data_IF_635717289200
#
_entry.id   IF_635717289200
#
_cell.length_a   1.000
_cell.length_b   1.000
_cell.length_c   1.000
_cell.angle_alpha   90.00
_cell.angle_beta   90.00
_cell.angle_gamma   90.00
#
_symmetry.space_group_name_H-M   'P 1'
#
loop_
_entity.id
_entity.type
_entity.pdbx_description
1 polymer ?
#
# COMPACT_ATOMS: atom_id res chain seq x y z
N UNK A 1 -32.34 51.49 -6.51
CA UNK A 1 -31.15 50.42 -5.50
C UNK A 1 -31.35 48.99 -5.54
N UNK A 2 -30.09 48.59 -6.50
CA UNK A 2 -29.71 46.91 -7.41
C UNK A 2 -29.94 46.08 -6.19
N UNK A 3 -30.64 45.44 -6.15
CA UNK A 3 -30.40 44.29 -4.88
C UNK A 3 -29.25 43.47 -5.68
N UNK A 4 -28.59 43.57 -4.29
CA UNK A 4 -27.64 42.42 -4.44
C UNK A 4 -27.82 41.27 -3.91
N UNK A 5 -27.32 40.07 -4.92
CA UNK A 5 -28.20 38.80 -4.64
C UNK A 5 -27.18 37.72 -3.71
N UNK A 6 -26.68 37.57 -2.76
CA UNK A 6 -25.96 37.10 -2.34
C UNK A 6 -26.06 35.58 -2.64
N UNK A 7 -24.94 34.97 -3.41
CA UNK A 7 -24.91 33.54 -4.19
C UNK A 7 -24.89 32.25 -3.12
N UNK A 8 -23.53 32.94 -2.09
CA UNK A 8 -22.66 31.84 -1.33
C UNK A 8 -23.71 31.21 0.01
N UNK A 9 -23.65 30.73 0.03
CA UNK A 9 -24.04 29.79 1.64
C UNK A 9 -23.57 30.35 3.02
N UNK A 10 -24.13 30.36 4.12
CA UNK A 10 -23.41 31.15 5.39
C UNK A 10 -22.36 30.26 6.02
N UNK A 11 -22.03 28.64 5.34
CA UNK A 11 -20.89 27.98 5.64
C UNK A 11 -20.20 27.68 4.32
N UNK A 12 -18.60 27.20 4.90
CA UNK A 12 -17.73 26.53 3.96
C UNK A 12 -17.34 25.22 3.99
N UNK A 13 -17.39 24.25 3.09
CA UNK A 13 -16.24 23.25 3.43
C UNK A 13 -15.08 23.38 3.21
N UNK A 14 -13.89 23.10 4.01
CA UNK A 14 -12.74 23.68 3.49
C UNK A 14 -11.71 22.75 3.59
N UNK A 15 -9.90 22.33 3.00
CA UNK A 15 -9.23 21.51 3.61
C UNK A 15 -8.85 22.10 3.80
N UNK A 16 -8.48 21.67 5.57
CA UNK A 16 -7.21 22.28 6.23
C UNK A 16 -5.94 21.68 6.33
N UNK A 17 -4.72 21.87 5.86
CA UNK A 17 -3.32 21.45 5.78
C UNK A 17 -2.63 22.20 6.98
N UNK A 18 -1.22 21.76 7.26
CA UNK A 18 -0.51 22.43 7.99
C UNK A 18 1.03 22.74 7.33
N UNK A 19 1.71 23.30 7.91
CA UNK A 19 3.33 23.49 7.05
C UNK A 19 4.48 22.62 8.04
N UNK A 20 3.54 21.47 9.37
CA UNK A 20 4.12 20.88 9.45
C UNK A 20 3.80 19.13 9.06
N UNK A 21 2.77 18.74 8.77
CA UNK A 21 2.14 17.48 8.52
C UNK A 21 1.27 17.57 6.56
N UNK A 22 1.76 16.42 6.30
CA UNK A 22 1.32 15.94 4.80
C UNK A 22 -0.05 15.99 5.09
N UNK A 23 -1.02 15.81 6.49
CA UNK A 23 -2.55 15.16 6.32
C UNK A 23 -3.05 16.39 6.24
N UNK A 24 -4.07 16.19 5.53
CA UNK A 24 -5.38 17.27 5.39
C UNK A 24 -6.71 16.80 5.99
N UNK A 25 -7.15 17.93 6.77
CA UNK A 25 -8.65 17.57 7.30
C UNK A 25 -9.54 18.59 6.69
N UNK A 26 -10.89 17.85 6.35
CA UNK A 26 -11.84 18.78 5.87
C UNK A 26 -12.97 18.99 6.70
N UNK A 27 -13.08 20.41 7.03
CA UNK A 27 -13.76 21.30 7.75
C UNK A 27 -15.00 22.23 7.64
N UNK A 28 -16.05 22.20 8.49
CA UNK A 28 -17.21 23.22 7.43
C UNK A 28 -16.74 24.50 8.80
N UNK A 29 -16.73 25.91 8.45
CA UNK A 29 -16.73 26.91 8.97
C UNK A 29 -17.91 27.78 8.99
N UNK A 30 -18.30 28.43 9.67
CA UNK A 30 -19.39 29.51 9.16
C UNK A 30 -18.38 30.62 8.56
N UNK A 31 -19.37 31.14 7.64
CA UNK A 31 -18.49 32.54 6.84
C UNK A 31 -18.89 33.95 7.58
N UNK A 32 -19.40 34.10 8.90
CA UNK A 32 -19.70 35.14 9.92
C UNK A 32 -18.89 35.40 10.72
N UNK A 33 -17.48 34.23 10.91
CA UNK A 33 -16.53 34.09 11.71
C UNK A 33 -15.64 35.18 11.51
N UNK A 34 -14.96 35.30 12.80
CA UNK A 34 -13.82 36.54 12.27
C UNK A 34 -12.67 35.71 11.75
N UNK A 35 -11.88 35.83 11.10
CA UNK A 35 -10.50 35.41 11.06
C UNK A 35 -9.55 35.03 12.42
N UNK A 36 -9.61 35.88 13.32
CA UNK A 36 -9.44 35.30 14.95
C UNK A 36 -9.94 34.37 15.50
N UNK A 37 -11.36 34.26 15.76
CA UNK A 37 -11.91 33.44 15.70
C UNK A 37 -11.90 31.52 14.90
N UNK A 38 -11.73 32.34 13.86
CA UNK A 38 -11.31 30.93 12.55
C UNK A 38 -9.88 30.46 13.00
N UNK A 39 -8.81 31.06 13.18
CA UNK A 39 -7.52 31.12 13.96
C UNK A 39 -7.29 29.95 15.48
N UNK A 40 -8.40 30.45 16.22
CA UNK A 40 -8.52 30.03 17.70
C UNK A 40 -8.94 28.48 17.21
N UNK A 41 -9.64 28.48 16.09
CA UNK A 41 -10.31 26.98 16.20
C UNK A 41 -9.25 26.09 15.57
N UNK A 42 -8.38 26.47 14.41
CA UNK A 42 -7.08 25.88 13.67
C UNK A 42 -6.27 25.64 14.38
N UNK A 43 -6.40 26.32 15.84
CA UNK A 43 -5.10 26.09 16.82
C UNK A 43 -5.49 24.61 17.49
N UNK A 44 -6.96 24.25 17.89
CA UNK A 44 -7.39 23.37 18.60
C UNK A 44 -6.86 21.73 17.11
N UNK A 45 -6.69 22.18 16.06
CA UNK A 45 -6.95 21.00 15.20
C UNK A 45 -5.43 21.01 14.06
N UNK A 46 -4.46 22.37 14.41
CA UNK A 46 -3.23 21.77 14.17
C UNK A 46 -2.51 21.88 15.18
N UNK A 47 -2.32 22.12 16.36
CA UNK A 47 -1.31 22.68 16.75
C UNK A 47 -0.47 23.98 16.98
N UNK A 48 -0.83 25.03 15.51
CA UNK A 48 -0.31 26.02 15.79
C UNK A 48 -1.15 27.11 16.45
N UNK A 49 -0.19 28.48 16.92
CA UNK A 49 -0.36 28.78 18.07
C UNK A 49 -1.50 30.26 17.33
N UNK A 50 -2.82 30.67 17.83
CA UNK A 50 -3.55 32.06 16.95
C UNK A 50 -2.53 33.15 16.63
N UNK A 51 -1.65 33.47 17.94
CA UNK A 51 -0.81 34.59 17.88
C UNK A 51 0.30 34.31 16.56
N UNK A 52 0.54 33.67 16.07
CA UNK A 52 1.73 33.09 15.44
C UNK A 52 1.42 32.57 13.94
N UNK A 53 0.89 31.74 13.47
CA UNK A 53 -0.16 31.09 12.68
C UNK A 53 -0.62 32.50 11.33
N UNK A 54 -0.10 31.90 10.62
CA UNK A 54 -0.20 32.31 9.25
C UNK A 54 -0.99 31.64 8.34
N UNK A 55 -2.35 32.22 7.54
CA UNK A 55 -3.25 31.22 6.71
C UNK A 55 -3.48 32.11 5.39
N UNK A 56 -3.34 30.68 4.15
CA UNK A 56 -3.49 30.98 3.03
C UNK A 56 -4.01 29.86 2.62
N UNK A 57 -5.27 30.52 1.76
CA UNK A 57 -5.81 30.13 0.93
C UNK A 57 -5.71 29.79 -0.10
N UNK A 58 -5.34 28.48 -0.81
CA UNK A 58 -5.53 27.68 -2.17
C UNK A 58 -6.63 27.17 -2.53
N UNK A 59 -6.67 27.41 -4.15
CA UNK A 59 -7.99 26.69 -4.93
C UNK A 59 -7.49 25.17 -5.42
N UNK A 60 -8.35 24.27 -5.73
CA UNK A 60 -8.47 23.07 -6.19
C UNK A 60 -6.98 22.79 -6.98
N UNK A 61 -6.81 23.86 -7.75
CA UNK A 61 -5.57 23.72 -9.00
C UNK A 61 -4.35 23.89 -7.76
N UNK A 62 -4.14 23.95 -6.87
CA UNK A 62 -3.24 24.26 -6.10
C UNK A 62 -2.21 25.87 -5.98
N UNK A 63 -3.01 26.83 -6.72
CA UNK A 63 -3.10 28.17 -6.72
C UNK A 63 -3.21 28.83 -5.29
N UNK A 64 -2.66 29.75 -5.07
CA UNK A 64 -2.53 30.86 -4.04
C UNK A 64 -3.63 31.69 -4.61
N UNK A 65 -4.76 31.76 -3.53
CA UNK A 65 -5.97 32.34 -4.10
C UNK A 65 -5.45 33.81 -3.07
N UNK A 66 -5.41 33.83 -1.80
CA UNK A 66 -5.74 34.79 -0.77
C UNK A 66 -4.51 34.54 0.29
N UNK A 67 -4.57 35.07 1.04
CA UNK A 67 -3.93 35.07 2.52
C UNK A 67 -4.90 36.25 3.36
N UNK A 68 -5.46 35.30 4.63
CA UNK A 68 -6.05 36.07 5.95
C UNK A 68 -5.83 36.73 6.40
N UNK A 69 -5.01 38.14 6.43
CA UNK A 69 -3.93 38.99 6.85
C UNK A 69 -4.77 39.86 8.16
N UNK A 70 -6.12 39.64 7.77
CA UNK A 70 -6.74 40.70 9.05
C UNK A 70 -7.56 40.01 9.67
N UNK A 71 -6.96 40.09 11.09
CA UNK A 71 -8.01 38.89 12.20
C UNK A 71 -9.32 39.22 12.38
N UNK A 72 -9.48 40.53 12.43
CA UNK A 72 -11.26 41.62 12.47
C UNK A 72 -12.00 41.57 11.49
N UNK A 73 -11.10 40.97 10.34
CA UNK A 73 -12.33 40.87 9.30
C UNK A 73 -12.85 39.50 9.15
N UNK A 74 -14.25 39.09 8.82
CA UNK A 74 -15.10 37.50 8.28
C UNK A 74 -14.40 36.92 7.46
N UNK A 75 -14.78 36.08 8.12
CA UNK A 75 -14.03 34.47 6.83
C UNK A 75 -14.92 35.21 5.85
N UNK A 76 -16.05 35.49 5.47
CA UNK A 76 -16.61 35.66 3.95
C UNK A 76 -16.63 36.86 3.66
N UNK A 77 -15.64 37.53 3.51
CA UNK A 77 -15.17 39.07 3.64
C UNK A 77 -13.84 38.67 2.44
N UNK A 78 -13.49 37.12 2.30
CA UNK A 78 -12.30 36.68 1.55
C UNK A 78 -12.96 35.46 0.47
N UNK A 79 -12.13 35.66 -0.51
CA UNK A 79 -12.68 34.62 -1.53
C UNK A 79 -12.39 33.32 -1.04
N UNK A 80 -13.67 32.53 -0.25
CA UNK A 80 -13.30 30.75 -0.05
C UNK A 80 -14.68 30.35 -0.17
N UNK A 81 -14.52 29.65 -0.72
CA UNK A 81 -15.91 28.65 -1.12
C UNK A 81 -15.25 27.53 -1.15
N UNK A 82 -15.96 26.24 -1.22
CA UNK A 82 -16.40 25.10 -0.82
C UNK A 82 -14.96 24.43 -1.47
N UNK A 83 -14.51 23.15 -1.03
CA UNK A 83 -13.39 22.56 -1.54
C UNK A 83 -12.00 23.54 -1.63
N UNK A 84 -12.22 24.57 -1.41
CA UNK A 84 -11.01 25.36 -0.99
C UNK A 84 -9.82 24.76 -0.30
N UNK A 85 -8.43 24.96 0.04
CA UNK A 85 -7.74 24.49 0.76
C UNK A 85 -7.11 25.82 1.90
N UNK A 86 -6.77 25.69 3.01
CA UNK A 86 -6.37 26.99 3.72
C UNK A 86 -5.52 25.72 4.72
N UNK A 87 -4.27 26.82 4.30
CA UNK A 87 -3.10 26.39 4.72
C UNK A 87 -2.74 27.01 6.31
N UNK A 88 -2.22 26.38 7.01
CA UNK A 88 -1.63 26.82 8.48
C UNK A 88 0.04 26.92 8.23
N UNK A 89 0.04 28.01 8.35
CA UNK A 89 1.94 28.24 8.37
C UNK A 89 2.18 28.78 9.53
N UNK A 90 3.26 27.27 11.05
CA UNK A 90 3.61 28.50 11.77
C UNK A 90 4.96 27.47 12.67
N UNK A 91 5.52 27.60 13.28
CA UNK A 91 6.81 27.29 14.25
C UNK A 91 6.60 26.22 14.60
N UNK A 92 5.38 25.88 15.47
CA UNK A 92 5.03 24.53 16.07
C UNK A 92 5.87 24.19 16.96
N UNK A 93 6.58 25.19 17.80
CA UNK A 93 7.24 24.92 18.90
C UNK A 93 7.07 23.74 19.77
N UNK A 94 6.06 23.53 20.03
CA UNK A 94 5.52 22.89 21.24
C UNK A 94 5.77 21.38 20.27
N UNK A 95 5.08 21.50 18.95
CA UNK A 95 5.28 20.15 18.71
C UNK A 95 6.48 19.49 18.98
N UNK A 96 7.66 20.24 18.50
CA UNK A 96 8.38 19.93 18.02
C UNK A 96 9.27 19.49 19.42
N UNK A 97 8.89 20.04 20.01
CA UNK A 97 9.78 19.32 21.78
C UNK A 97 9.31 18.18 21.51
N UNK A 98 7.86 18.00 21.90
CA UNK A 98 7.11 16.94 21.79
C UNK A 98 7.54 15.89 21.24
N UNK A 99 7.70 15.61 19.52
CA UNK A 99 8.62 15.37 18.87
C UNK A 99 9.75 14.62 19.39
N UNK A 100 10.60 15.59 19.90
CA UNK A 100 11.91 15.44 20.45
C UNK A 100 11.88 14.41 21.29
N UNK A 101 11.04 13.86 21.85
CA UNK A 101 10.51 12.77 22.30
C UNK A 101 11.44 11.01 21.81
N UNK A 102 12.65 11.72 20.61
CA UNK A 102 13.61 11.27 20.48
C UNK A 102 14.97 11.41 21.41
N UNK A 103 15.29 12.09 22.58
CA UNK A 103 15.89 12.60 23.58
C UNK A 103 15.32 11.60 24.62
N UNK A 104 14.49 11.08 24.82
CA UNK A 104 14.10 9.95 26.04
C UNK A 104 14.55 8.67 25.26
N UNK A 105 15.37 8.15 26.06
CA UNK A 105 16.36 7.02 25.82
C UNK A 105 15.26 5.68 26.21
N UNK A 106 14.71 5.42 24.72
CA UNK A 106 13.46 4.09 25.08
C UNK A 106 14.79 2.98 25.43
N UNK A 107 14.63 2.43 26.60
CA UNK A 107 15.18 1.43 26.83
C UNK A 107 14.43 -0.10 25.70
N UNK A 108 16.03 -0.29 25.30
CA UNK A 108 15.79 -1.49 23.63
C UNK A 108 16.74 -2.59 24.91
N UNK A 109 15.85 -3.34 24.64
CA UNK A 109 16.12 -4.73 25.37
C UNK A 109 16.81 -5.82 24.44
N UNK A 110 18.08 -6.37 24.34
CA UNK A 110 18.61 -7.48 22.87
C UNK A 110 17.38 -8.80 22.95
N UNK A 111 18.37 -9.18 21.66
CA UNK A 111 16.96 -10.37 21.70
C UNK A 111 17.64 -11.64 22.74
N UNK A 112 18.77 -11.15 22.52
CA UNK A 112 19.98 -12.87 24.12
C UNK A 112 19.16 -12.09 25.14
N UNK A 113 19.26 -10.69 25.50
CA UNK A 113 18.80 -10.15 27.37
C UNK A 113 17.59 -10.42 27.19
N UNK A 114 16.53 -10.38 26.47
CA UNK A 114 15.52 -10.73 26.80
C UNK A 114 15.04 -12.49 26.51
N UNK A 115 15.95 -12.94 25.62
CA UNK A 115 16.00 -14.58 25.96
C UNK A 115 16.45 -14.91 27.36
N UNK A 116 17.24 -14.38 28.22
CA UNK A 116 17.73 -15.02 29.30
C UNK A 116 16.43 -14.41 30.59
N UNK A 117 15.59 -13.62 30.28
CA UNK A 117 14.98 -12.98 31.38
C UNK A 117 13.78 -14.33 31.76
N UNK A 118 13.86 -14.72 32.65
CA UNK A 118 12.67 -16.06 33.54
C UNK A 118 11.21 -15.76 33.55
N UNK A 119 11.50 -14.13 33.94
CA UNK A 119 9.76 -13.70 33.57
C UNK A 119 9.70 -12.74 32.19
N UNK A 120 10.14 -13.11 31.25
CA UNK A 120 9.78 -12.77 29.82
C UNK A 120 8.16 -13.70 29.38
N UNK A 121 7.55 -12.95 28.64
CA UNK A 121 6.60 -13.97 27.59
C UNK A 121 7.49 -14.87 26.87
N UNK A 122 8.62 -14.60 26.63
CA UNK A 122 9.03 -16.10 25.51
C UNK A 122 9.34 -17.06 26.58
N UNK A 123 10.07 -16.78 28.00
CA UNK A 123 10.29 -17.36 28.99
C UNK A 123 9.01 -18.64 29.51
N UNK A 124 8.22 -17.89 29.13
CA UNK A 124 6.48 -18.34 29.66
C UNK A 124 6.02 -19.57 28.72
N UNK A 125 6.05 -18.72 27.83
CA UNK A 125 5.67 -19.50 25.95
C UNK A 125 6.53 -20.77 26.09
N UNK A 126 7.61 -20.25 26.37
CA UNK A 126 8.78 -22.26 26.11
C UNK A 126 8.65 -22.78 26.88
N UNK A 127 8.65 -22.44 28.39
CA UNK A 127 8.63 -23.03 29.87
C UNK A 127 6.96 -24.17 29.67
N UNK A 128 5.86 -23.42 29.91
CA UNK A 128 4.52 -24.17 29.16
C UNK A 128 4.00 -24.52 27.75
N UNK A 129 5.29 -24.64 26.43
CA UNK A 129 5.04 -25.34 25.32
C UNK A 129 3.95 -24.68 24.92
N UNK A 130 3.79 -23.54 24.57
CA UNK A 130 2.56 -22.83 24.32
C UNK A 130 3.02 -22.37 22.63
N UNK A 131 1.77 -22.65 21.51
CA UNK A 131 1.95 -21.99 20.45
C UNK A 131 3.20 -22.51 19.75
N UNK A 132 4.08 -21.76 18.90
CA UNK A 132 5.63 -22.33 18.37
C UNK A 132 6.43 -22.93 18.81
N UNK A 133 6.68 -23.17 20.28
CA UNK A 133 7.18 -23.49 21.01
C UNK A 133 6.79 -25.27 21.90
N UNK A 134 5.59 -25.12 21.41
CA UNK A 134 5.21 -27.08 21.61
C UNK A 134 5.42 -27.90 20.17
N UNK A 135 6.26 -29.15 20.83
CA UNK A 135 6.93 -30.31 20.46
C UNK A 135 5.87 -30.45 19.40
N UNK A 136 4.46 -30.83 19.91
CA UNK A 136 3.53 -31.59 18.62
C UNK A 136 3.33 -30.35 17.44
N UNK A 137 3.32 -29.01 17.72
CA UNK A 137 3.12 -28.25 16.61
C UNK A 137 4.41 -28.18 16.01
N UNK A 138 5.28 -28.04 16.34
CA UNK A 138 6.41 -27.68 15.11
C UNK A 138 7.03 -28.93 14.70
N UNK A 139 6.99 -30.57 15.01
CA UNK A 139 6.42 -31.38 14.21
C UNK A 139 5.58 -31.58 13.32
N UNK A 140 4.40 -31.32 13.47
CA UNK A 140 3.06 -30.94 12.04
C UNK A 140 3.47 -30.34 11.68
N UNK A 141 4.23 -29.11 11.87
CA UNK A 141 4.78 -27.77 10.86
C UNK A 141 6.00 -28.76 10.18
N UNK A 142 6.55 -29.47 10.45
CA UNK A 142 7.84 -29.90 9.87
C UNK A 142 7.20 -30.89 8.75
N UNK A 143 6.54 -31.68 9.38
CA UNK A 143 5.58 -32.51 8.83
C UNK A 143 5.43 -32.39 7.40
N UNK A 144 4.15 -30.75 7.83
CA UNK A 144 3.52 -30.29 6.28
C UNK A 144 4.44 -29.65 5.28
N UNK A 145 5.87 -28.93 5.83
CA UNK A 145 6.84 -28.67 4.72
C UNK A 145 7.38 -29.36 4.47
N UNK A 146 7.53 -30.76 4.84
CA UNK A 146 8.21 -31.81 4.17
C UNK A 146 7.17 -32.21 3.28
N UNK A 147 6.34 -32.41 3.64
CA UNK A 147 5.01 -32.66 2.13
C UNK A 147 5.13 -31.97 1.12
N UNK A 148 5.12 -30.77 1.59
CA UNK A 148 5.04 -29.57 0.34
C UNK A 148 6.45 -29.94 -0.17
N UNK A 149 7.17 -30.03 0.49
CA UNK A 149 8.59 -29.75 -0.39
C UNK A 149 8.57 -31.56 -1.34
N UNK A 150 8.35 -32.35 -0.97
CA UNK A 150 8.16 -33.66 -1.63
C UNK A 150 7.01 -33.73 -2.70
N UNK A 151 5.89 -33.01 -2.56
CA UNK A 151 4.94 -32.68 -3.55
C UNK A 151 5.84 -31.40 -4.38
N UNK A 152 6.26 -30.41 -4.26
CA UNK A 152 6.76 -29.65 -5.34
C UNK A 152 8.06 -30.34 -6.28
N UNK A 153 8.68 -31.03 -5.45
CA UNK A 153 9.78 -31.97 -6.27
C UNK A 153 9.19 -33.46 -6.87
N UNK A 154 7.58 -33.90 -6.76
CA UNK A 154 7.13 -34.71 -7.57
C UNK A 154 6.75 -33.65 -8.94
N UNK A 155 6.11 -32.87 -8.29
CA UNK A 155 5.45 -32.04 -9.93
C UNK A 155 6.83 -31.46 -10.69
N UNK A 156 8.04 -31.27 -9.95
CA UNK A 156 8.68 -30.79 -10.59
C UNK A 156 9.54 -31.78 -11.71
N UNK A 157 9.23 -33.09 -11.03
CA UNK A 157 9.72 -33.94 -12.12
C UNK A 157 8.63 -34.93 -13.45
N UNK A 158 7.50 -34.25 -12.93
CA UNK A 158 6.43 -34.43 -14.04
C UNK A 158 6.42 -33.28 -14.52
N UNK A 159 6.86 -32.19 -14.62
CA UNK A 159 7.32 -31.16 -15.35
C UNK A 159 8.52 -31.12 -16.11
N UNK A 160 8.43 -31.71 -17.87
CA UNK A 160 9.36 -31.74 -19.04
C UNK A 160 9.18 -30.13 -20.25
N UNK A 161 10.27 -30.08 -20.49
CA UNK A 161 10.47 -28.71 -21.25
C UNK A 161 9.83 -29.46 -22.41
N UNK A 162 8.38 -28.53 -23.04
CA UNK A 162 7.77 -28.87 -24.51
C UNK A 162 6.51 -29.24 -24.30
N UNK A 163 6.21 -29.96 -22.42
CA UNK A 163 4.98 -30.24 -22.72
C UNK A 163 3.83 -29.14 -22.31
N UNK A 164 2.69 -30.04 -22.73
CA UNK A 164 1.68 -28.88 -22.44
C UNK A 164 0.98 -28.76 -21.20
N UNK A 165 0.55 -27.35 -20.32
CA UNK A 165 0.14 -27.02 -19.45
C UNK A 165 -0.88 -26.18 -19.56
N UNK A 166 -1.61 -26.21 -18.01
CA UNK A 166 -2.14 -25.41 -17.86
C UNK A 166 -1.51 -24.80 -16.27
N UNK A 167 -2.17 -23.43 -16.32
CA UNK A 167 -1.50 -22.52 -14.97
C UNK A 167 -2.76 -21.87 -14.45
N UNK A 168 -3.03 -22.47 -13.10
CA UNK A 168 -4.03 -21.87 -12.31
C UNK A 168 -3.61 -20.91 -10.67
N UNK A 169 -2.97 -19.59 -11.39
CA UNK A 169 -2.47 -18.89 -10.17
C UNK A 169 -3.85 -18.20 -9.60
N UNK A 170 -3.95 -18.16 -8.16
CA UNK A 170 -4.84 -17.72 -6.95
C UNK A 170 -4.98 -16.22 -7.89
N UNK A 171 -6.55 -15.43 -7.81
CA UNK A 171 -6.98 -14.53 -8.77
C UNK A 171 -6.63 -14.00 -10.11
N UNK A 172 -6.72 -15.13 -10.12
CA UNK A 172 -6.54 -14.88 -11.93
C UNK A 172 -6.80 -15.95 -12.94
N UNK A 173 -7.38 -16.14 -14.21
CA UNK A 173 -8.02 -16.79 -15.18
C UNK A 173 -7.07 -17.95 -15.02
N UNK A 174 -7.64 -18.93 -15.52
CA UNK A 174 -7.04 -19.93 -15.73
C UNK A 174 -6.72 -20.31 -17.75
N UNK A 175 -5.10 -20.18 -17.57
CA UNK A 175 -4.72 -20.16 -18.89
C UNK A 175 -3.42 -21.43 -19.06
N UNK A 176 -3.62 -21.49 -20.66
CA UNK A 176 -2.87 -22.66 -21.30
C UNK A 176 -1.77 -22.22 -21.81
N UNK A 177 -0.21 -23.33 -21.50
CA UNK A 177 0.78 -22.74 -22.19
C UNK A 177 1.76 -24.15 -22.51
N UNK A 178 2.87 -23.39 -22.58
CA UNK A 178 3.99 -24.80 -22.58
C UNK A 178 4.92 -24.27 -22.12
N UNK A 179 5.56 -25.44 -21.37
CA UNK A 179 6.68 -25.65 -20.46
C UNK A 179 8.12 -25.07 -21.59
N UNK A 180 8.60 -24.17 -20.76
CA UNK A 180 10.20 -23.65 -21.41
C UNK A 180 11.08 -23.59 -20.72
N UNK A 181 11.31 -24.16 -19.46
CA UNK A 181 12.22 -24.10 -18.44
C UNK A 181 11.06 -24.51 -16.98
N UNK A 182 12.33 -25.46 -16.15
CA UNK A 182 12.39 -26.11 -15.33
C UNK A 182 13.40 -26.17 -14.34
N UNK A 183 13.46 -25.23 -13.01
CA UNK A 183 14.77 -25.17 -12.13
C UNK A 183 14.99 -23.62 -11.71
N UNK A 184 15.53 -23.62 -11.17
CA UNK A 184 16.17 -22.28 -10.20
C UNK A 184 16.24 -21.40 -10.75
N UNK A 185 16.41 -19.99 -10.25
CA UNK A 185 15.85 -18.24 -10.97
C UNK A 185 17.12 -18.08 -10.18
N UNK A 186 17.48 -16.82 -10.70
CA UNK A 186 18.21 -15.60 -10.09
C UNK A 186 17.25 -14.83 -9.13
N UNK A 187 16.27 -14.41 -9.88
CA UNK A 187 15.36 -13.06 -8.86
C UNK A 187 14.86 -13.90 -7.88
N UNK A 188 14.83 -14.74 -7.47
CA UNK A 188 13.48 -15.13 -6.62
C UNK A 188 13.90 -16.60 -6.05
N UNK A 189 14.60 -17.02 -4.87
CA UNK A 189 14.86 -18.05 -3.94
C UNK A 189 13.07 -19.92 -4.35
N UNK A 190 13.61 -20.44 -4.52
CA UNK A 190 12.89 -22.28 -4.81
C UNK A 190 13.23 -22.64 -6.35
N UNK A 191 12.30 -23.70 -7.04
CA UNK A 191 12.13 -24.03 -7.96
C UNK A 191 11.20 -23.10 -8.68
N UNK A 192 11.13 -22.69 -9.90
CA UNK A 192 9.91 -22.13 -10.86
C UNK A 192 10.36 -22.49 -12.24
N UNK A 193 8.93 -22.42 -12.93
CA UNK A 193 8.76 -22.98 -14.12
C UNK A 193 8.39 -21.98 -14.78
N UNK A 194 9.51 -21.73 -15.90
CA UNK A 194 8.96 -20.95 -17.20
C UNK A 194 7.92 -21.25 -18.16
N UNK A 195 7.00 -20.78 -18.54
CA UNK A 195 6.29 -21.32 -19.23
C UNK A 195 5.93 -20.01 -20.41
N UNK A 196 5.68 -20.43 -21.70
CA UNK A 196 4.97 -19.83 -22.87
C UNK A 196 3.54 -19.61 -23.28
N UNK A 197 2.59 -18.97 -22.18
CA UNK A 197 1.53 -18.83 -22.72
C UNK A 197 0.84 -19.01 -24.18
N UNK A 198 -0.39 -19.70 -24.32
CA UNK A 198 -0.40 -19.39 -25.74
C UNK A 198 -1.40 -18.00 -26.22
N UNK A 199 -1.50 -17.52 -25.42
CA UNK A 199 -2.26 -15.81 -25.71
C UNK A 199 -1.28 -14.51 -24.85
N UNK A 200 -1.37 -13.60 -25.17
CA UNK A 200 -0.23 -12.11 -24.43
C UNK A 200 -0.82 -12.39 -23.24
N UNK A 201 -1.13 -13.28 -22.49
CA UNK A 201 -1.11 -12.60 -21.23
C UNK A 201 0.18 -13.37 -19.91
N UNK A 202 1.55 -13.17 -20.97
CA UNK A 202 2.36 -13.18 -19.57
C UNK A 202 2.87 -12.28 -19.80
N UNK A 203 3.86 -11.95 -18.67
CA UNK A 203 4.71 -10.73 -18.04
C UNK A 203 6.20 -10.58 -19.06
N UNK A 204 6.67 -11.49 -19.55
CA UNK A 204 7.96 -11.25 -19.99
C UNK A 204 8.15 -11.85 -21.17
N UNK A 205 9.26 -12.18 -21.91
CA UNK A 205 10.00 -12.48 -22.97
C UNK A 205 10.95 -13.62 -23.09
N UNK A 206 10.74 -14.33 -21.31
CA UNK A 206 11.58 -15.13 -21.38
C UNK A 206 12.93 -14.76 -20.75
N UNK A 207 13.08 -13.73 -20.47
CA UNK A 207 13.97 -12.97 -19.52
C UNK A 207 13.36 -12.35 -18.56
N UNK A 208 14.41 -12.28 -17.41
CA UNK A 208 13.84 -11.32 -16.16
C UNK A 208 15.13 -11.17 -15.66
N UNK A 209 15.56 -9.87 -15.30
CA UNK A 209 16.39 -9.34 -14.92
C UNK A 209 17.69 -9.32 -15.73
N UNK A 210 17.58 -8.66 -17.30
CA UNK A 210 18.60 -9.11 -17.80
C UNK A 210 19.02 -10.84 -18.02
N UNK A 211 18.54 -11.63 -17.39
CA UNK A 211 19.35 -13.03 -17.83
C UNK A 211 18.23 -14.17 -18.35
N UNK A 212 18.45 -14.42 -19.42
CA UNK A 212 17.19 -14.72 -20.66
C UNK A 212 17.39 -16.36 -20.23
N UNK A 213 16.15 -16.91 -19.45
CA UNK A 213 16.03 -18.62 -19.21
C UNK A 213 15.11 -19.38 -20.36
N UNK A 214 14.34 -18.30 -21.36
CA UNK A 214 14.13 -19.45 -22.65
C UNK A 214 13.41 -18.67 -23.63
N UNK A 215 13.47 -18.37 -24.60
CA UNK A 215 12.43 -17.79 -25.64
C UNK A 215 11.44 -17.50 -26.16
N UNK A 216 10.52 -16.57 -25.77
CA UNK A 216 9.49 -16.42 -26.58
C UNK A 216 8.91 -15.20 -26.71
N UNK A 217 7.46 -14.83 -27.45
CA UNK A 217 7.34 -13.26 -27.80
C UNK A 217 6.77 -12.24 -26.72
N UNK A 218 7.51 -11.08 -26.91
CA UNK A 218 6.88 -10.17 -25.77
C UNK A 218 5.30 -10.26 -25.27
N UNK A 219 5.13 -10.80 -23.60
CA UNK A 219 3.78 -10.66 -23.08
C UNK A 219 3.82 -12.50 -23.47
N UNK A 220 4.51 -12.89 -23.79
CA UNK A 220 4.03 -14.69 -23.59
C UNK A 220 4.71 -15.09 -22.57
N UNK A 221 5.71 -15.03 -22.14
CA UNK A 221 6.46 -15.72 -20.78
C UNK A 221 5.77 -15.57 -19.58
N UNK A 222 5.93 -16.60 -18.77
CA UNK A 222 5.18 -16.60 -17.51
C UNK A 222 6.70 -16.97 -16.53
N UNK A 223 6.60 -17.06 -15.51
CA UNK A 223 7.54 -17.86 -14.82
C UNK A 223 6.28 -18.22 -12.97
N UNK A 224 6.16 -19.29 -13.03
CA UNK A 224 5.25 -19.44 -11.79
C UNK A 224 5.61 -20.77 -10.97
N UNK A 225 5.46 -20.73 -9.51
CA UNK A 225 5.67 -22.14 -8.85
C UNK A 225 5.35 -23.59 -9.67
N UNK A 226 5.75 -24.63 -9.03
CA UNK A 226 5.46 -26.13 -9.47
C UNK A 226 3.75 -26.09 -8.70
N UNK A 227 3.48 -25.42 -7.73
CA UNK A 227 2.13 -25.58 -7.37
C UNK A 227 0.77 -24.98 -8.17
N UNK A 228 1.36 -23.90 -8.90
CA UNK A 228 0.20 -23.24 -9.83
C UNK A 228 0.06 -23.99 -11.40
N UNK A 229 1.04 -25.06 -11.62
CA UNK A 229 1.11 -25.80 -12.76
C UNK A 229 0.54 -27.01 -13.07
N UNK A 230 -0.19 -27.44 -14.32
CA UNK A 230 -1.19 -29.04 -13.99
C UNK A 230 -0.19 -29.03 -15.36
N UNK A 231 0.28 -30.51 -16.06
CA UNK A 231 1.17 -30.94 -17.11
C UNK A 231 0.30 -31.41 -17.22
N UNK A 232 -0.22 -31.71 -18.78
CA UNK A 232 -1.57 -32.97 -19.24
C UNK A 232 -1.95 -32.55 -20.91
N UNK A 233 -2.67 -33.09 -21.14
CA UNK A 233 -3.36 -33.29 -22.41
C UNK A 233 -3.77 -31.59 -22.60
N UNK A 234 -3.72 -30.62 -23.13
CA UNK A 234 -4.31 -29.43 -22.89
C UNK A 234 -3.88 -28.66 -23.79
N UNK A 235 -4.47 -29.07 -25.11
CA UNK A 235 -4.55 -28.50 -26.76
C UNK A 235 -4.58 -26.60 -26.74
N UNK A 236 -4.41 -26.08 -27.78
CA UNK A 236 -4.68 -25.01 -27.67
C UNK A 236 -6.42 -24.22 -27.93
N UNK A 237 -6.95 -23.57 -27.37
CA UNK A 237 -8.22 -23.54 -27.02
C UNK A 237 -8.64 -22.54 -28.34
N UNK A 238 -9.41 -23.02 -29.91
CA UNK A 238 -9.53 -22.56 -30.67
C UNK A 238 -10.54 -21.39 -30.50
N UNK A 239 -10.26 -20.07 -30.69
CA UNK A 239 -10.94 -19.06 -30.78
C UNK A 239 -11.99 -18.90 -31.35
N UNK A 240 -13.19 -19.36 -31.06
CA UNK A 240 -14.71 -19.43 -31.76
C UNK A 240 -14.81 -17.74 -31.30
N UNK A 241 -14.43 -16.73 -32.79
CA UNK A 241 -14.64 -15.35 -32.89
C UNK A 241 -16.39 -15.06 -33.21
N UNK A 242 -17.18 -16.29 -33.16
CA UNK A 242 -18.66 -15.91 -33.14
C UNK A 242 -19.52 -15.27 -32.43
N UNK A 243 -18.50 -15.89 -30.98
CA UNK A 243 -20.06 -15.69 -29.72
C UNK A 243 -20.26 -13.88 -29.11
N UNK A 244 -18.65 -12.74 -29.80
CA UNK A 244 -18.80 -11.09 -29.13
C UNK A 244 -19.76 -10.61 -30.00
N UNK A 245 -20.83 -10.98 -30.72
CA UNK A 245 -21.88 -10.14 -30.77
C UNK A 245 -23.09 -10.31 -30.25
N UNK A 246 -23.43 -9.91 -29.11
CA UNK A 246 -24.52 -9.75 -28.35
C UNK A 246 -24.26 -8.46 -27.52
#
# INVERSE_FOLDING_TARGET
MSEIKIKTGDFVNVIVSTSCESTCIERRFSKAITVNELKGKLELMTGASQQTMKLSVFDKDDKQVCCLDADDKLLGSYPVDDGMRIHVEDNFMLRKQLDDAFNVQKFELSQEEYAQRADSLKAYLKQNKLGKYSEDEMERREALRKREEELEAEKLKTCEVGLRCEVRVPGQPVRRATVKFVGKVNFKPGNWIGVQYDEPLGKNDGSVDGVRYFECPPKYGGFVKPSHIEVGDFPEEEFNLEDDEL
#
